data_IF_181554120768
#
_entry.id   IF_181554120768
#
_cell.length_a   1.000
_cell.length_b   1.000
_cell.length_c   1.000
_cell.angle_alpha   90.00
_cell.angle_beta   90.00
_cell.angle_gamma   90.00
#
_symmetry.space_group_name_H-M   'P 1'
#
loop_
_entity.id
_entity.type
_entity.pdbx_description
1 polymer ?
#
# COMPACT_ATOMS: atom_id res chain seq x y z
N UNK A 1 54.05 -17.77 4.17
CA UNK A 1 53.37 -16.75 3.86
C UNK A 1 52.09 -17.01 3.83
N UNK A 2 50.99 -16.32 5.30
CA UNK A 2 49.55 -17.23 5.03
C UNK A 2 48.35 -16.63 4.06
N UNK A 3 48.18 -17.24 3.70
CA UNK A 3 46.89 -17.26 2.32
C UNK A 3 45.73 -16.53 3.17
N UNK A 4 45.43 -15.25 2.62
CA UNK A 4 44.29 -14.90 3.26
C UNK A 4 42.95 -15.22 2.58
N UNK A 5 42.39 -15.80 3.20
CA UNK A 5 41.13 -16.29 2.62
C UNK A 5 40.06 -14.88 2.76
N UNK A 6 39.26 -14.55 1.28
CA UNK A 6 38.82 -13.82 0.76
C UNK A 6 37.07 -14.08 1.19
N UNK A 7 36.93 -13.23 2.25
CA UNK A 7 35.30 -13.18 2.46
C UNK A 7 34.19 -12.61 1.87
N UNK A 8 33.69 -13.67 1.46
CA UNK A 8 32.44 -13.13 0.21
C UNK A 8 31.31 -12.23 0.83
N UNK A 9 30.83 -11.25 0.38
CA UNK A 9 30.13 -10.30 1.06
C UNK A 9 28.64 -10.45 0.58
N UNK A 10 28.46 -11.17 -0.17
CA UNK A 10 27.18 -11.76 -0.55
C UNK A 10 26.85 -13.34 0.09
N UNK A 11 27.46 -13.30 1.65
CA UNK A 11 26.70 -14.86 2.42
C UNK A 11 26.08 -13.97 3.07
N UNK A 12 26.30 -13.17 4.04
CA UNK A 12 26.24 -11.91 4.68
C UNK A 12 24.67 -11.13 4.45
N UNK A 13 24.16 -10.74 3.46
CA UNK A 13 22.70 -10.75 3.10
C UNK A 13 21.80 -12.06 2.88
N UNK A 14 22.33 -13.02 2.65
CA UNK A 14 21.67 -14.60 2.82
C UNK A 14 21.20 -15.26 3.72
N UNK A 15 22.38 -14.89 4.89
CA UNK A 15 22.24 -15.29 5.93
C UNK A 15 21.11 -14.22 6.90
N UNK A 16 21.64 -12.71 6.89
CA UNK A 16 20.13 -11.82 7.14
C UNK A 16 18.82 -12.29 6.70
N UNK A 17 18.83 -12.11 5.56
CA UNK A 17 17.54 -12.59 4.85
C UNK A 17 16.77 -14.10 5.54
N UNK A 18 17.33 -15.16 5.92
CA UNK A 18 17.53 -16.47 6.28
C UNK A 18 17.01 -15.97 7.90
N UNK A 19 17.59 -15.19 8.55
CA UNK A 19 17.07 -14.59 9.96
C UNK A 19 15.73 -14.53 9.96
N UNK A 20 15.67 -13.31 9.05
CA UNK A 20 14.30 -12.62 8.73
C UNK A 20 13.30 -13.29 8.81
N UNK A 21 13.68 -14.45 7.45
CA UNK A 21 12.59 -15.48 7.44
C UNK A 21 12.22 -16.67 8.30
N UNK A 22 13.44 -16.77 9.36
CA UNK A 22 13.11 -17.61 10.17
C UNK A 22 12.39 -17.01 11.50
N UNK A 23 12.46 -15.44 11.42
CA UNK A 23 11.87 -14.80 12.55
C UNK A 23 10.46 -14.67 12.03
N UNK A 24 10.21 -14.30 11.25
CA UNK A 24 8.16 -14.02 10.21
C UNK A 24 8.21 -15.59 10.23
N UNK A 25 8.56 -16.95 10.49
CA UNK A 25 8.00 -18.34 10.57
C UNK A 25 8.25 -18.66 12.16
N UNK A 26 8.55 -17.78 13.02
CA UNK A 26 8.97 -18.30 14.28
C UNK A 26 7.69 -17.62 14.87
N UNK A 27 7.26 -16.44 14.37
CA UNK A 27 6.07 -15.32 14.72
C UNK A 27 4.67 -16.08 14.47
N UNK A 28 5.15 -17.02 12.93
CA UNK A 28 3.41 -17.99 12.64
C UNK A 28 3.52 -18.76 13.57
N UNK A 29 4.61 -19.36 14.06
CA UNK A 29 4.23 -20.73 14.88
C UNK A 29 3.73 -21.06 16.26
N UNK A 30 3.77 -19.38 16.74
CA UNK A 30 3.56 -19.32 18.00
C UNK A 30 2.19 -19.71 17.83
N UNK A 31 1.10 -19.81 17.05
CA UNK A 31 -0.17 -19.87 16.70
C UNK A 31 -0.37 -21.22 16.76
N UNK A 32 0.16 -22.28 17.30
CA UNK A 32 -0.22 -23.83 17.07
C UNK A 32 0.43 -24.49 18.59
N UNK A 33 -0.68 -24.23 19.45
CA UNK A 33 -0.97 -25.44 20.30
C UNK A 33 -2.12 -26.02 20.14
N UNK A 34 -1.61 -27.32 19.81
CA UNK A 34 -2.80 -28.25 19.78
C UNK A 34 -2.96 -29.19 21.04
N UNK A 35 -3.97 -28.71 21.90
CA UNK A 35 -4.75 -29.35 22.95
C UNK A 35 -6.18 -29.64 22.57
N UNK A 36 -6.30 -31.02 22.45
CA UNK A 36 -7.72 -31.09 21.92
C UNK A 36 -8.76 -31.41 23.65
N UNK A 37 -8.71 -29.69 24.05
CA UNK A 37 -9.77 -30.07 25.42
C UNK A 37 -11.01 -29.72 24.28
N UNK A 38 -12.43 -30.05 24.40
CA UNK A 38 -13.78 -29.67 24.45
C UNK A 38 -14.25 -28.73 24.55
N UNK A 39 -13.24 -28.14 23.47
CA UNK A 39 -13.66 -26.16 24.04
C UNK A 39 -14.81 -25.96 23.56
N UNK A 40 -15.31 -24.62 23.59
CA UNK A 40 -16.65 -24.08 23.28
C UNK A 40 -16.86 -24.29 21.21
N UNK A 41 -17.70 -24.36 20.95
CA UNK A 41 -17.47 -24.25 19.50
C UNK A 41 -16.70 -22.85 18.96
N UNK A 42 -15.75 -22.44 18.39
CA UNK A 42 -14.67 -21.50 18.67
C UNK A 42 -15.39 -20.88 17.56
N UNK A 43 -15.58 -19.73 17.88
CA UNK A 43 -15.95 -18.45 17.08
C UNK A 43 -15.41 -17.79 15.64
N UNK A 44 -15.39 -18.84 14.54
CA UNK A 44 -14.75 -18.63 13.85
C UNK A 44 -14.75 -17.61 12.35
N UNK A 45 -15.94 -16.60 13.29
CA UNK A 45 -16.46 -15.53 12.34
C UNK A 45 -14.96 -14.41 12.37
N UNK A 46 -15.30 -13.49 11.38
CA UNK A 46 -14.38 -12.37 10.65
C UNK A 46 -14.04 -11.18 12.17
N UNK A 47 -12.59 -10.98 12.72
CA UNK A 47 -12.79 -10.42 13.52
C UNK A 47 -13.28 -8.51 12.90
N UNK A 48 -13.81 -8.07 13.99
CA UNK A 48 -14.53 -6.95 13.49
C UNK A 48 -13.81 -5.85 13.51
N UNK A 49 -13.67 -4.61 13.21
CA UNK A 49 -13.00 -3.43 13.44
C UNK A 49 -11.28 -3.80 13.35
N UNK A 50 -10.68 -4.46 12.45
CA UNK A 50 -9.00 -4.42 12.90
C UNK A 50 -8.86 -2.93 12.82
N UNK A 51 -9.43 -2.16 11.52
CA UNK A 51 -9.13 -0.65 11.67
C UNK A 51 -10.54 0.15 12.03
N UNK A 52 -10.91 1.21 12.20
CA UNK A 52 -12.40 1.74 12.30
C UNK A 52 -12.64 2.00 10.80
N UNK A 53 -11.87 2.46 9.96
CA UNK A 53 -11.71 2.93 8.28
C UNK A 53 -10.84 2.16 7.60
N UNK A 54 -11.41 2.23 6.30
CA UNK A 54 -11.01 2.40 5.05
C UNK A 54 -9.47 2.99 5.58
N UNK A 55 -9.10 4.22 5.63
CA UNK A 55 -7.98 4.71 5.71
C UNK A 55 -7.66 4.94 7.03
N UNK A 56 -6.00 5.33 7.27
CA UNK A 56 -5.35 5.57 8.29
C UNK A 56 -4.73 6.65 7.91
N UNK A 57 -4.33 7.99 8.38
CA UNK A 57 -3.80 8.89 7.62
C UNK A 57 -4.00 9.06 6.51
N UNK A 58 -3.11 8.56 5.56
CA UNK A 58 -2.40 8.67 4.11
C UNK A 58 -3.12 6.97 3.28
N UNK A 59 -2.98 6.20 4.45
CA UNK A 59 -2.71 4.61 4.28
C UNK A 59 -3.97 4.27 3.60
N UNK A 60 -4.08 3.24 3.01
CA UNK A 60 -5.51 2.41 2.57
C UNK A 60 -4.88 0.97 4.08
N UNK A 61 -5.99 0.33 4.37
CA UNK A 61 -6.34 -0.22 5.37
C UNK A 61 -6.52 -1.74 4.61
N UNK A 62 -6.66 -2.35 5.69
CA UNK A 62 -7.05 -4.39 5.16
C UNK A 62 -8.21 -4.12 5.38
N UNK A 63 -9.43 -3.14 5.82
CA UNK A 63 -11.00 -3.26 5.61
C UNK A 63 -11.26 -3.06 4.38
N UNK A 64 -12.12 -4.07 3.90
CA UNK A 64 -13.54 -3.71 3.07
C UNK A 64 -14.88 -3.53 3.64
N UNK A 65 -15.25 -2.43 3.14
CA UNK A 65 -16.96 -2.50 4.12
C UNK A 65 -17.79 -3.45 3.45
N UNK A 66 -18.74 -3.65 4.09
CA UNK A 66 -19.92 -4.56 3.77
C UNK A 66 -20.77 -4.47 2.34
N UNK A 67 -20.91 -4.90 2.04
CA UNK A 67 -21.56 -5.15 0.46
C UNK A 67 -22.98 -3.97 0.73
N UNK A 68 -22.97 -2.96 -0.60
CA UNK A 68 -23.72 -1.73 -1.40
C UNK A 68 -23.07 -1.15 -0.09
N UNK A 69 -22.28 -0.84 0.61
CA UNK A 69 -21.50 0.18 1.15
C UNK A 69 -21.39 1.58 0.10
N UNK A 70 -21.39 2.61 -0.13
CA UNK A 70 -21.04 3.65 -0.68
C UNK A 70 -20.40 5.18 0.06
N UNK A 71 -18.98 5.29 0.08
CA UNK A 71 -17.72 5.55 0.51
C UNK A 71 -17.45 7.46 -0.37
N UNK A 72 -17.71 8.40 0.40
CA UNK A 72 -16.94 9.19 -0.64
C UNK A 72 -16.14 9.77 0.30
N UNK A 73 -14.31 9.78 -0.09
CA UNK A 73 -13.33 10.28 0.29
C UNK A 73 -12.97 11.69 0.20
N UNK A 74 -12.69 12.41 1.16
CA UNK A 74 -12.16 14.03 0.57
C UNK A 74 -10.56 13.88 1.38
N UNK A 75 -9.74 13.72 0.34
CA UNK A 75 -8.32 13.93 1.17
C UNK A 75 -7.99 15.35 1.16
N UNK A 76 -7.21 16.03 1.49
CA UNK A 76 -6.72 17.53 1.38
C UNK A 76 -5.26 17.53 2.20
N UNK A 77 -4.34 17.46 1.75
CA UNK A 77 -2.85 17.70 1.95
C UNK A 77 -2.24 19.01 2.03
N UNK A 78 -2.13 19.83 3.35
CA UNK A 78 -1.86 20.99 3.27
C UNK A 78 0.02 20.84 3.02
N UNK A 79 -0.10 22.25 3.33
CA UNK A 79 1.56 22.51 2.34
C UNK A 79 2.58 21.96 3.82
N UNK A 80 4.16 22.04 3.19
CA UNK A 80 4.63 22.06 5.04
C UNK A 80 4.73 22.97 5.76
N UNK A 81 4.74 22.80 7.54
CA UNK A 81 4.63 23.76 8.24
C UNK A 81 6.26 24.88 8.31
N UNK A 82 6.68 24.79 7.37
CA UNK A 82 8.10 25.73 7.38
C UNK A 82 7.61 27.10 7.16
N UNK A 83 7.01 27.49 6.87
CA UNK A 83 6.41 29.04 6.44
C UNK A 83 5.87 29.32 8.13
N UNK A 84 5.42 29.02 8.58
CA UNK A 84 5.01 29.27 10.01
C UNK A 84 3.85 30.41 9.86
N UNK A 85 3.80 30.92 10.82
CA UNK A 85 2.25 32.23 10.43
C UNK A 85 1.69 32.33 9.38
N UNK A 86 2.68 33.01 8.59
CA UNK A 86 2.75 33.32 6.88
C UNK A 86 2.12 32.18 6.31
N UNK A 87 1.52 31.26 6.44
CA UNK A 87 1.01 30.39 5.90
C UNK A 87 0.29 29.86 6.66
N UNK A 88 -0.53 30.32 8.10
CA UNK A 88 -0.51 29.65 9.10
C UNK A 88 -0.48 27.90 9.21
N UNK A 89 0.77 27.41 9.54
CA UNK A 89 1.52 26.27 9.22
C UNK A 89 1.33 25.38 8.31
N UNK A 90 0.70 25.95 7.37
CA UNK A 90 0.72 25.44 5.86
C UNK A 90 -0.77 24.88 5.52
N UNK A 91 -1.66 25.38 6.27
CA UNK A 91 -2.82 25.30 5.87
C UNK A 91 -3.33 26.50 4.96
N UNK A 92 -2.89 27.47 4.88
CA UNK A 92 -3.60 28.63 3.31
C UNK A 92 -2.04 28.08 2.19
N UNK A 93 -0.79 27.35 2.01
CA UNK A 93 -0.17 26.83 1.33
C UNK A 93 -0.64 25.67 0.06
N UNK A 94 -0.29 26.03 -1.11
CA UNK A 94 -1.13 25.38 -2.29
C UNK A 94 -0.82 23.82 -1.79
N UNK A 95 -2.24 23.42 -1.55
CA UNK A 95 -2.37 22.33 -1.82
C UNK A 95 -3.17 21.38 -2.24
N UNK A 96 -2.44 20.29 -2.30
CA UNK A 96 -3.37 18.76 -3.09
C UNK A 96 -4.49 18.33 -2.24
N UNK A 97 -5.46 18.31 -3.30
CA UNK A 97 -6.58 17.34 -3.28
C UNK A 97 -7.12 16.55 -4.25
N UNK A 98 -7.63 15.64 -3.21
CA UNK A 98 -8.27 14.28 -3.65
C UNK A 98 -9.96 13.92 -3.39
N UNK A 99 -10.32 14.04 -4.43
CA UNK A 99 -12.09 13.33 -3.64
C UNK A 99 -12.32 11.57 -4.87
N UNK A 100 -12.40 11.11 -3.73
CA UNK A 100 -13.17 9.46 -4.25
C UNK A 100 -14.15 9.01 -4.05
N UNK A 101 -14.87 8.36 -5.10
CA UNK A 101 -16.16 7.46 -4.70
C UNK A 101 -15.60 6.07 -5.08
N UNK A 102 -15.72 5.24 -3.43
CA UNK A 102 -16.32 3.82 -3.26
C UNK A 102 -17.15 3.57 -3.04
N UNK A 103 -17.31 2.01 -3.87
CA UNK A 103 -18.97 1.47 -4.05
C UNK A 103 -18.28 -0.30 -3.39
N UNK A 104 -19.10 -0.78 -2.93
CA UNK A 104 -18.61 -2.13 -2.34
C UNK A 104 -20.23 -3.57 -3.23
N UNK A 105 -20.12 -3.40 -4.51
CA UNK A 105 -21.05 -4.13 -5.01
C UNK A 105 -21.20 -5.94 -4.65
N UNK A 106 -20.05 -6.50 -4.16
CA UNK A 106 -20.62 -7.79 -3.76
C UNK A 106 -19.67 -7.51 -2.34
N UNK A 107 -19.33 -8.89 -1.89
CA UNK A 107 -19.07 -9.07 -0.49
C UNK A 107 -17.38 -8.84 -0.50
N UNK A 108 -16.69 -8.40 0.34
CA UNK A 108 -14.99 -8.41 -0.17
C UNK A 108 -14.77 -7.40 -1.29
N UNK A 109 -14.92 -7.26 -2.23
CA UNK A 109 -15.07 -6.39 -3.11
C UNK A 109 -15.58 -4.91 -3.21
N UNK A 110 -14.40 -4.09 -2.74
CA UNK A 110 -14.35 -2.63 -3.21
C UNK A 110 -13.92 -2.23 -4.63
N UNK A 111 -14.63 -1.25 -5.14
CA UNK A 111 -14.02 -0.56 -6.16
C UNK A 111 -14.72 0.83 -6.61
N UNK A 112 -13.97 1.64 -6.70
CA UNK A 112 -13.86 3.05 -6.77
C UNK A 112 -12.47 3.96 -8.12
N UNK A 113 -13.37 5.04 -7.86
CA UNK A 113 -12.11 5.66 -8.99
C UNK A 113 -12.18 7.58 -8.12
N UNK A 114 -11.26 8.25 -8.01
CA UNK A 114 -11.54 9.49 -7.59
C UNK A 114 -10.56 10.14 -8.76
N UNK A 115 -10.39 11.77 -8.36
CA UNK A 115 -9.97 13.16 -8.82
C UNK A 115 -8.88 13.43 -7.84
N UNK A 116 -7.86 13.99 -8.60
CA UNK A 116 -6.50 14.55 -7.49
C UNK A 116 -6.30 15.87 -8.51
N UNK A 117 -6.16 16.73 -7.80
CA UNK A 117 -5.66 17.79 -8.41
C UNK A 117 -4.57 18.19 -8.65
N UNK A 118 -3.09 17.60 -8.30
CA UNK A 118 -1.92 17.48 -8.51
C UNK A 118 -2.11 16.46 -10.05
N UNK A 119 -1.26 17.08 -10.78
CA UNK A 119 -1.57 16.32 -12.50
C UNK A 119 -2.82 16.39 -12.83
N UNK A 120 -3.90 16.49 -12.63
CA UNK A 120 -5.05 16.39 -13.02
C UNK A 120 -5.23 14.50 -13.48
N UNK A 121 -4.88 14.12 -11.73
CA UNK A 121 -5.16 12.54 -11.92
C UNK A 121 -6.51 12.73 -12.14
N UNK A 122 -6.59 11.22 -13.13
CA UNK A 122 -7.94 10.53 -12.69
C UNK A 122 -7.41 9.17 -12.25
N UNK A 123 -8.06 8.55 -10.77
CA UNK A 123 -7.80 7.43 -10.82
C UNK A 123 -8.81 6.25 -10.40
N UNK A 124 -8.73 4.95 -11.13
CA UNK A 124 -9.24 4.17 -10.56
C UNK A 124 -8.77 3.00 -9.55
N UNK A 125 -9.70 2.33 -8.63
CA UNK A 125 -9.13 1.50 -7.60
C UNK A 125 -9.89 -0.07 -7.55
N UNK A 126 -9.19 -1.01 -7.06
CA UNK A 126 -10.22 -2.33 -6.42
C UNK A 126 -9.38 -2.59 -5.59
N UNK A 127 -10.52 -3.25 -4.43
CA UNK A 127 -9.52 -3.66 -3.23
C UNK A 127 -10.59 -5.23 -2.67
N UNK A 128 -9.52 -6.41 -2.61
CA UNK A 128 -10.17 -7.19 -2.28
C UNK A 128 -10.15 -7.82 -1.08
N UNK A 129 -10.75 -7.89 -0.25
CA UNK A 129 -10.25 -8.71 0.99
C UNK A 129 -10.44 -10.16 0.84
N UNK A 130 -9.23 -10.82 1.17
CA UNK A 130 -8.89 -12.36 0.02
C UNK A 130 -9.18 -13.38 1.35
N UNK A 131 -8.55 -12.89 2.40
CA UNK A 131 -9.04 -13.61 3.89
C UNK A 131 -8.77 -12.69 4.74
N UNK A 132 -9.40 -12.56 5.56
CA UNK A 132 -10.03 -11.95 7.10
C UNK A 132 -9.62 -13.54 8.67
N UNK A 133 -8.92 -12.23 9.56
CA UNK A 133 -8.61 -12.80 10.69
C UNK A 133 -9.89 -13.24 11.38
N UNK A 134 -9.89 -14.53 11.58
CA UNK A 134 -11.08 -15.12 12.25
C UNK A 134 -10.74 -14.52 14.32
N UNK A 135 -11.91 -14.42 14.73
CA UNK A 135 -12.08 -14.57 15.89
C UNK A 135 -11.30 -15.67 16.66
N UNK A 136 -11.70 -16.31 16.47
CA UNK A 136 -11.37 -17.80 17.23
C UNK A 136 -10.92 -18.76 16.41
N UNK A 137 -9.78 -19.68 16.38
CA UNK A 137 -9.82 -21.08 16.29
C UNK A 137 -10.01 -21.28 14.35
N UNK A 138 -9.56 -20.17 13.74
CA UNK A 138 -9.57 -20.23 12.17
C UNK A 138 -8.51 -19.45 11.50
N UNK A 139 -8.36 -18.79 10.50
CA UNK A 139 -7.38 -17.99 9.91
C UNK A 139 -6.83 -16.91 11.05
N UNK A 140 -5.66 -16.46 10.88
CA UNK A 140 -4.79 -15.78 11.76
C UNK A 140 -4.86 -14.30 11.33
N UNK A 141 -4.51 -14.07 10.27
CA UNK A 141 -4.38 -12.49 9.61
C UNK A 141 -5.48 -12.23 8.46
N UNK A 142 -6.05 -10.73 8.46
CA UNK A 142 -6.25 -10.42 7.72
C UNK A 142 -5.60 -10.06 6.27
N UNK A 143 -6.22 -10.55 4.90
CA UNK A 143 -5.16 -10.53 3.88
C UNK A 143 -6.34 -9.73 2.86
N UNK A 144 -5.63 -8.07 2.48
CA UNK A 144 -6.01 -7.66 1.16
C UNK A 144 -5.20 -7.28 0.42
N UNK A 145 -5.81 -7.53 -0.81
CA UNK A 145 -4.70 -6.39 -2.70
C UNK A 145 -5.97 -5.78 -2.48
N UNK A 146 -4.79 -4.45 -3.07
CA UNK A 146 -5.37 -3.05 -3.53
C UNK A 146 -4.71 -2.94 -5.16
N UNK A 147 -5.31 -2.43 -5.66
CA UNK A 147 -4.57 -1.74 -7.16
C UNK A 147 -5.53 -0.55 -7.50
N UNK A 148 -4.78 0.06 -8.42
CA UNK A 148 -5.15 1.68 -8.80
C UNK A 148 -4.42 1.71 -9.93
N UNK A 149 -5.26 2.18 -10.87
CA UNK A 149 -4.89 2.61 -12.01
C UNK A 149 -5.08 3.77 -12.31
N UNK A 150 -4.30 4.78 -12.34
CA UNK A 150 -4.45 6.51 -12.48
C UNK A 150 -3.54 6.80 -14.28
N UNK A 151 -4.19 7.75 -14.71
CA UNK A 151 -4.05 8.79 -16.35
C UNK A 151 -4.03 9.94 -16.07
N UNK A 152 -2.93 10.64 -15.62
CA UNK A 152 -2.65 11.96 -16.25
C UNK A 152 -3.17 12.50 -17.28
N UNK A 153 -4.40 13.54 -16.86
CA UNK A 153 -4.79 14.12 -18.05
C UNK A 153 -4.34 15.58 -18.22
N UNK A 154 -3.12 16.23 -17.82
CA UNK A 154 -2.89 17.10 -18.22
C UNK A 154 -2.20 17.23 -20.12
N UNK A 155 -2.37 18.28 -20.48
CA UNK A 155 -2.13 18.54 -21.71
C UNK A 155 -1.35 17.72 -22.92
N UNK A 156 -1.92 17.31 -23.83
CA UNK A 156 -0.84 16.40 -24.51
C UNK A 156 0.78 16.70 -24.74
N UNK A 157 1.14 18.19 -24.88
CA UNK A 157 2.15 18.16 -24.90
C UNK A 157 3.29 17.96 -24.03
N UNK A 158 2.87 17.32 -22.52
CA UNK A 158 3.45 17.02 -21.35
C UNK A 158 4.06 15.10 -22.02
N UNK A 159 3.10 14.50 -22.82
CA UNK A 159 3.61 13.25 -23.15
C UNK A 159 4.33 13.27 -24.61
N UNK A 160 4.88 11.91 -24.80
CA UNK A 160 5.73 11.51 -26.61
C UNK A 160 4.45 10.61 -26.65
N UNK A 161 3.85 9.81 -25.81
CA UNK A 161 2.98 8.66 -26.32
C UNK A 161 2.00 8.47 -25.48
N UNK A 162 0.43 8.62 -25.72
CA UNK A 162 -0.65 8.36 -24.85
C UNK A 162 -0.47 7.22 -23.99
N UNK A 163 0.29 6.08 -23.61
CA UNK A 163 0.53 5.72 -22.94
C UNK A 163 1.61 5.62 -21.45
N UNK A 164 2.13 7.05 -22.02
CA UNK A 164 2.97 7.43 -20.68
C UNK A 164 2.30 8.23 -19.62
N UNK A 165 0.82 8.23 -19.73
CA UNK A 165 -0.06 8.93 -18.91
C UNK A 165 -0.64 8.03 -17.62
N UNK A 166 -0.32 6.95 -17.89
CA UNK A 166 -0.82 5.60 -17.52
C UNK A 166 0.46 5.46 -15.98
N UNK A 167 -0.06 5.08 -14.69
CA UNK A 167 0.61 4.25 -13.95
C UNK A 167 -0.32 3.60 -13.11
N UNK A 168 0.47 2.23 -12.58
CA UNK A 168 -0.29 1.30 -11.91
C UNK A 168 0.66 1.32 -10.34
N UNK A 169 -0.41 0.75 -9.35
CA UNK A 169 -0.13 0.71 -8.03
C UNK A 169 -0.48 -0.46 -7.46
N UNK A 170 -0.34 -1.42 -7.24
CA UNK A 170 -0.55 -2.60 -6.43
C UNK A 170 0.13 -3.04 -5.29
N UNK A 171 -0.33 -3.22 -4.27
CA UNK A 171 -0.18 -3.21 -2.52
C UNK A 171 -0.84 -4.83 -2.10
N UNK A 172 -0.40 -5.43 -1.48
CA UNK A 172 -0.58 -6.35 -0.66
C UNK A 172 -0.47 -6.38 1.08
N UNK A 173 -1.80 -6.11 1.50
CA UNK A 173 -1.47 -5.58 3.13
C UNK A 173 -2.00 -6.69 3.49
N UNK A 174 -1.47 -6.82 4.64
CA UNK A 174 -1.26 -8.09 6.25
C UNK A 174 -1.62 -7.31 7.00
N UNK A 175 -2.49 -7.94 7.72
CA UNK A 175 -2.72 -7.07 8.92
C UNK A 175 -3.59 -8.17 10.62
N UNK A 176 -3.21 -7.91 11.41
CA UNK A 176 -3.68 -8.66 12.63
C UNK A 176 -4.07 -7.72 13.43
N UNK A 177 -5.18 -7.92 14.27
CA UNK A 177 -5.39 -7.52 15.59
C UNK A 177 -4.73 -8.14 16.53
N UNK A 178 -4.50 -7.35 17.54
CA UNK A 178 -3.70 -8.05 18.66
C UNK A 178 -4.66 -8.09 19.97
N UNK A 179 -5.02 -6.62 20.17
CA UNK A 179 -6.45 -6.64 21.21
C UNK A 179 -7.17 -5.73 20.91
N UNK A 180 -8.22 -5.70 21.76
CA UNK A 180 -9.56 -4.59 20.96
C UNK A 180 -9.20 -3.26 20.73
N UNK A 181 -7.89 -2.79 21.59
CA UNK A 181 -7.75 -1.74 21.25
C UNK A 181 -6.32 -1.40 20.31
N UNK A 182 -5.26 -2.72 19.46
CA UNK A 182 -4.57 -2.77 18.94
C UNK A 182 -4.60 -3.39 17.83
N UNK A 183 -4.45 -3.23 16.78
CA UNK A 183 -3.94 -3.71 15.29
C UNK A 183 -2.71 -3.33 14.22
N UNK A 184 -1.79 -4.35 14.31
CA UNK A 184 -0.64 -3.82 12.92
C UNK A 184 -0.49 -4.31 11.66
N UNK A 185 -1.00 -3.75 10.49
CA UNK A 185 -0.93 -3.80 9.47
C UNK A 185 0.87 -3.76 8.89
N UNK A 186 1.25 -4.59 7.72
CA UNK A 186 2.32 -4.67 6.91
C UNK A 186 1.53 -4.72 5.49
N UNK A 187 2.21 -4.04 4.65
CA UNK A 187 1.76 -3.67 3.56
C UNK A 187 3.33 -3.73 2.59
N UNK A 188 3.29 -4.52 1.24
CA UNK A 188 3.86 -4.84 0.46
C UNK A 188 3.47 -4.31 -1.02
N UNK A 189 4.27 -3.20 -1.75
CA UNK A 189 3.58 -2.58 -3.01
C UNK A 189 4.89 -2.25 -4.03
N UNK A 190 4.07 -2.45 -5.16
CA UNK A 190 4.92 -2.01 -6.13
C UNK A 190 4.56 -1.04 -7.38
N UNK A 191 5.25 -0.47 -7.77
CA UNK A 191 4.25 1.41 -8.94
C UNK A 191 4.80 1.04 -10.14
N UNK A 192 4.47 0.96 -10.87
CA UNK A 192 5.11 0.80 -12.68
C UNK A 192 4.16 2.08 -12.94
N UNK A 193 5.32 3.21 -13.65
CA UNK A 193 4.77 4.26 -14.60
C UNK A 193 5.16 3.59 -15.74
N UNK A 194 4.31 4.38 -17.25
CA UNK A 194 4.57 3.51 -18.42
C UNK A 194 5.31 4.54 -19.16
N UNK A 195 5.99 5.62 -18.01
CA UNK A 195 6.54 6.40 -18.65
C UNK A 195 7.89 5.87 -19.96
N UNK A 196 8.21 6.25 -20.98
CA UNK A 196 9.17 6.35 -21.69
C UNK A 196 10.44 6.83 -21.89
N UNK A 197 11.53 5.75 -21.68
CA UNK A 197 12.51 6.91 -21.91
C UNK A 197 12.53 8.14 -22.90
N UNK A 198 13.27 9.14 -22.80
CA UNK A 198 13.69 10.06 -23.80
C UNK A 198 14.81 9.69 -24.70
N UNK A 199 14.91 9.77 -25.65
CA UNK A 199 16.42 9.33 -26.61
C UNK A 199 16.93 10.80 -26.69
N UNK A 200 18.22 11.25 -26.35
CA UNK A 200 18.76 12.55 -26.20
C UNK A 200 18.22 13.17 -28.22
N UNK A 201 17.62 13.40 -28.23
CA UNK A 201 17.55 14.62 -29.39
C UNK A 201 18.91 15.27 -29.10
N UNK A 202 19.79 15.71 -30.63
CA UNK A 202 20.87 16.24 -30.80
C UNK A 202 20.80 17.82 -29.88
N UNK A 203 19.95 18.28 -29.87
CA UNK A 203 19.58 19.45 -29.38
C UNK A 203 20.06 19.57 -27.83
N UNK A 204 20.03 18.87 -26.98
CA UNK A 204 20.78 19.05 -25.80
C UNK A 204 21.71 17.83 -24.74
N UNK A 205 22.78 17.60 -24.88
CA UNK A 205 23.67 16.42 -24.82
C UNK A 205 23.50 15.95 -23.11
N UNK A 206 22.50 16.76 -22.02
CA UNK A 206 22.72 16.31 -21.08
C UNK A 206 20.97 15.69 -20.26
N UNK A 207 20.26 15.49 -21.32
CA UNK A 207 19.61 14.68 -20.98
C UNK A 207 19.17 13.30 -21.79
N UNK A 208 19.07 12.34 -20.74
CA UNK A 208 18.33 11.75 -20.32
C UNK A 208 18.97 10.61 -19.45
N UNK A 209 18.99 10.84 -18.29
CA UNK A 209 19.26 9.18 -17.24
C UNK A 209 17.78 8.63 -17.28
N UNK A 210 18.07 7.53 -17.18
CA UNK A 210 17.00 6.13 -17.61
C UNK A 210 15.87 5.96 -16.43
N UNK A 211 15.15 6.67 -16.09
CA UNK A 211 14.03 6.67 -15.04
C UNK A 211 13.62 5.27 -15.05
N UNK A 212 13.94 4.61 -13.47
CA UNK A 212 13.24 3.40 -13.27
C UNK A 212 12.10 3.68 -13.22
N UNK A 213 11.37 3.00 -14.07
CA UNK A 213 10.16 2.76 -14.06
C UNK A 213 8.75 2.18 -12.77
N UNK A 214 9.72 1.12 -12.18
CA UNK A 214 9.39 0.29 -11.27
C UNK A 214 10.00 0.26 -9.36
N UNK A 215 8.91 0.71 -8.68
CA UNK A 215 9.31 0.96 -7.47
C UNK A 215 8.63 0.04 -6.64
N UNK A 216 9.89 -0.56 -6.26
CA UNK A 216 8.77 -1.07 -4.40
C UNK A 216 9.07 -0.52 -3.46
N UNK A 217 8.25 -1.27 -2.22
CA UNK A 217 7.62 -0.31 -1.47
C UNK A 217 6.98 -1.02 -0.28
N UNK A 218 7.68 -0.75 1.25
CA UNK A 218 6.92 -1.11 2.40
C UNK A 218 6.61 -0.06 3.12
N UNK A 219 5.26 -0.65 3.92
CA UNK A 219 4.79 0.43 4.66
C UNK A 219 3.98 -0.43 5.58
N UNK A 220 3.67 0.28 7.35
CA UNK A 220 3.49 -0.24 8.39
C UNK A 220 2.37 0.52 8.96
N UNK A 221 1.33 0.16 9.31
CA UNK A 221 0.59 0.87 10.22
C UNK A 221 0.05 0.27 11.55
N UNK A 222 -0.16 0.80 12.61
CA UNK A 222 0.01 0.54 14.30
C UNK A 222 -1.53 1.23 14.67
#
# INVERSE_FOLDING_TARGET
>A
MKSMSQFSIGSLSRIRLLWLLTVVFSLMALGAQAQDEESPEKDTRPVRKTFESVWLMENQTVMVPIKGTFEMDIQHRFGTVDNGYDDFFGLYAPSNIRIGFNYVPVDKLQLGFGFTKERKLWDFNAKYALFQQAREGGWPVSVTYLVYAAVDSRQKDNFLESTDRWSYFHQLMIARKLSDNFSLQAGLSISHFNFQEQIPTEVDPNITEKMNNDHLGLSFLG
#
